data_IF_679493838946
#
_entry.id   IF_679493838946
#
_cell.length_a   1.000
_cell.length_b   1.000
_cell.length_c   1.000
_cell.angle_alpha   90.00
_cell.angle_beta   90.00
_cell.angle_gamma   90.00
#
_symmetry.space_group_name_H-M   'P 1'
#
loop_
_entity.id
_entity.type
_entity.pdbx_description
1 polymer ?
#
# COMPACT_ATOMS: atom_id res chain seq x y z
N UNK A 1 -4.03 19.50 -5.86
CA UNK A 1 -3.03 19.49 -6.87
C UNK A 1 -1.74 19.26 -6.23
N UNK A 2 -1.27 17.76 -6.22
CA UNK A 2 -0.03 17.48 -5.39
C UNK A 2 1.34 17.49 -6.53
N UNK A 3 1.98 18.76 -6.28
CA UNK A 3 3.15 18.91 -7.01
C UNK A 3 4.20 18.05 -6.65
N UNK A 4 4.57 17.39 -7.72
CA UNK A 4 5.64 16.45 -7.85
C UNK A 4 7.28 17.35 -7.36
N UNK A 5 7.39 16.47 -6.43
CA UNK A 5 8.84 17.15 -6.32
C UNK A 5 10.41 16.30 -6.73
N UNK A 6 10.18 15.57 -7.84
CA UNK A 6 11.26 14.78 -8.57
C UNK A 6 10.91 14.66 -10.09
N UNK A 7 11.56 14.72 -10.70
CA UNK A 7 11.13 14.83 -12.35
C UNK A 7 12.02 14.00 -13.00
N UNK A 8 12.40 13.45 -14.11
CA UNK A 8 12.72 12.65 -15.01
C UNK A 8 13.98 13.03 -15.55
N UNK A 9 15.29 12.91 -15.16
CA UNK A 9 16.24 12.68 -15.66
C UNK A 9 17.13 12.32 -16.31
N UNK A 10 17.16 12.37 -17.55
CA UNK A 10 17.81 10.87 -18.58
C UNK A 10 17.47 9.66 -18.06
N UNK A 11 18.25 8.48 -17.95
CA UNK A 11 17.64 7.33 -17.24
C UNK A 11 16.87 7.09 -15.93
N UNK A 12 17.11 8.28 -15.19
CA UNK A 12 17.14 8.23 -13.79
C UNK A 12 16.12 9.55 -13.15
N UNK A 13 15.64 9.52 -12.01
CA UNK A 13 14.93 10.39 -11.19
C UNK A 13 16.15 11.93 -10.64
N UNK A 14 15.64 12.94 -10.73
CA UNK A 14 16.37 13.76 -9.93
C UNK A 14 15.42 15.00 -9.50
N UNK A 15 16.13 15.80 -8.23
CA UNK A 15 14.88 16.23 -7.52
C UNK A 15 14.91 17.67 -8.12
N UNK A 16 13.62 18.16 -8.36
CA UNK A 16 13.02 19.61 -9.06
C UNK A 16 14.39 20.35 -8.21
N UNK A 17 14.29 21.68 -9.28
CA UNK A 17 15.24 22.81 -8.31
C UNK A 17 14.89 23.55 -7.52
N UNK A 18 15.33 23.53 -6.10
CA UNK A 18 14.56 24.48 -5.15
C UNK A 18 14.05 23.51 -4.11
N UNK A 19 14.13 21.89 -4.73
CA UNK A 19 13.38 21.19 -3.77
C UNK A 19 14.26 20.67 -2.25
N UNK A 20 14.14 20.76 -1.39
CA UNK A 20 15.34 20.11 -0.10
C UNK A 20 15.02 18.60 -0.04
N UNK A 21 16.27 17.98 -0.62
CA UNK A 21 16.36 16.46 -0.49
C UNK A 21 15.83 15.47 1.20
N UNK A 22 15.75 16.64 2.18
CA UNK A 22 15.05 16.18 3.07
C UNK A 22 13.28 16.12 3.39
N UNK A 23 12.74 16.92 1.96
CA UNK A 23 11.49 17.04 2.10
C UNK A 23 10.68 15.71 1.61
N UNK A 24 11.95 15.26 0.33
CA UNK A 24 11.95 14.45 -0.85
C UNK A 24 12.16 13.38 0.19
N UNK A 25 13.07 12.95 0.94
CA UNK A 25 13.26 11.84 1.46
C UNK A 25 11.98 11.76 2.98
N UNK A 26 11.47 12.51 3.21
CA UNK A 26 10.23 12.31 4.41
C UNK A 26 8.93 12.54 3.13
N UNK A 27 8.82 12.35 2.49
CA UNK A 27 7.80 11.91 1.49
C UNK A 27 7.74 10.79 0.77
N UNK A 28 8.85 9.82 0.85
CA UNK A 28 8.81 8.77 0.31
C UNK A 28 9.02 8.23 1.37
N UNK A 29 9.73 8.28 1.75
CA UNK A 29 9.48 7.40 3.69
C UNK A 29 7.62 7.48 3.84
N UNK A 30 6.64 8.59 3.91
CA UNK A 30 6.01 8.07 4.13
C UNK A 30 4.58 7.53 3.07
N UNK A 31 5.27 7.53 1.95
CA UNK A 31 4.65 6.53 1.04
C UNK A 31 5.27 5.19 1.13
N UNK A 32 6.46 4.90 1.91
CA UNK A 32 6.92 3.15 2.53
C UNK A 32 6.07 2.69 3.25
N UNK A 33 6.13 3.86 4.87
CA UNK A 33 5.21 3.32 5.67
C UNK A 33 3.33 3.06 5.16
N UNK A 34 3.10 3.78 4.28
CA UNK A 34 1.59 3.45 3.74
C UNK A 34 1.64 2.37 3.24
N UNK A 35 2.55 1.60 2.40
CA UNK A 35 2.56 0.16 1.70
C UNK A 35 2.95 -0.01 2.83
N UNK A 36 3.45 -0.32 3.75
CA UNK A 36 3.85 -1.25 4.72
C UNK A 36 2.42 -1.51 5.80
N UNK A 37 1.98 -0.69 6.25
CA UNK A 37 0.47 -0.56 7.13
C UNK A 37 -0.47 -1.31 5.99
N UNK A 38 -0.69 -1.14 4.72
CA UNK A 38 -1.41 -2.08 3.71
C UNK A 38 -0.76 -3.14 3.61
N UNK A 39 -0.04 -3.67 3.81
CA UNK A 39 0.64 -4.77 4.05
C UNK A 39 0.39 -5.38 5.14
N UNK A 40 0.64 -4.94 6.22
CA UNK A 40 0.25 -5.44 7.45
C UNK A 40 -1.71 -5.51 7.68
N UNK A 41 -2.12 -4.51 7.17
CA UNK A 41 -3.62 -4.18 7.26
C UNK A 41 -4.30 -6.51 6.51
N UNK A 42 -3.46 -5.93 5.41
CA UNK A 42 -3.58 -7.83 4.37
C UNK A 42 -3.23 -8.79 5.33
N UNK A 43 -1.87 -8.92 5.81
CA UNK A 43 -1.77 -9.89 6.88
C UNK A 43 -2.65 -10.45 7.90
N UNK A 44 -3.36 -9.03 8.40
CA UNK A 44 -4.17 -8.84 9.52
C UNK A 44 -5.51 -9.45 8.84
N UNK A 45 -5.99 -9.16 8.07
CA UNK A 45 -7.58 -9.86 7.12
C UNK A 45 -7.22 -11.28 6.91
N UNK A 46 -6.08 -11.86 6.56
CA UNK A 46 -5.90 -12.82 6.23
C UNK A 46 -5.95 -13.72 7.39
N UNK A 47 -5.51 -13.29 8.31
CA UNK A 47 -5.64 -13.99 9.75
C UNK A 47 -6.86 -14.16 10.07
N UNK A 48 -8.24 -13.09 9.96
CA UNK A 48 -9.17 -13.09 10.77
C UNK A 48 -10.18 -14.08 9.77
N UNK A 49 -9.95 -13.93 8.18
CA UNK A 49 -10.36 -15.07 7.85
C UNK A 49 -9.98 -16.21 7.85
N UNK A 50 -9.17 -16.96 8.34
CA UNK A 50 -8.64 -18.22 8.27
C UNK A 50 -9.50 -18.58 9.63
N UNK A 51 -9.36 -17.66 10.90
CA UNK A 51 -10.05 -17.94 11.96
C UNK A 51 -11.57 -18.05 11.99
N UNK A 52 -12.17 -17.29 11.25
CA UNK A 52 -13.42 -17.71 10.44
C UNK A 52 -14.19 -19.09 9.37
N UNK A 53 -12.89 -19.23 8.67
CA UNK A 53 -12.67 -20.63 8.09
C UNK A 53 -12.71 -21.69 9.63
N UNK A 54 -11.94 -21.56 9.97
CA UNK A 54 -11.74 -22.61 11.18
C UNK A 54 -13.41 -23.28 11.91
N UNK A 55 -13.94 -21.86 11.67
CA UNK A 55 -15.28 -21.61 13.23
C UNK A 55 -16.44 -22.01 11.66
N UNK A 56 -16.46 -22.02 10.75
CA UNK A 56 -17.07 -22.26 9.93
C UNK A 56 -18.38 -21.22 9.51
N UNK A 57 -17.49 -20.30 9.74
CA UNK A 57 -18.47 -18.88 9.47
C UNK A 57 -17.82 -18.31 8.09
N UNK A 58 -17.61 -19.22 7.06
CA UNK A 58 -17.77 -18.87 5.91
C UNK A 58 -18.80 -18.05 4.91
N UNK A 59 -19.77 -17.87 5.21
CA UNK A 59 -20.84 -17.09 4.74
C UNK A 59 -21.39 -16.49 4.99
N UNK A 60 -20.94 -15.93 6.34
CA UNK A 60 -21.36 -14.52 7.40
C UNK A 60 -20.55 -13.11 6.19
N UNK A 61 -21.99 -12.21 6.73
CA UNK A 61 -21.26 -11.25 6.41
C UNK A 61 -20.19 -10.70 6.55
N UNK A 62 -19.56 -10.92 7.80
CA UNK A 62 -18.41 -10.57 8.01
C UNK A 62 -16.96 -11.29 7.33
N UNK A 63 -17.14 -12.50 7.03
CA UNK A 63 -16.64 -12.62 6.17
C UNK A 63 -16.31 -12.36 4.47
N UNK A 64 -17.47 -11.86 4.11
CA UNK A 64 -17.42 -11.37 2.60
C UNK A 64 -16.92 -9.92 2.79
N UNK A 65 -17.24 -9.18 3.74
CA UNK A 65 -16.72 -7.82 4.25
C UNK A 65 -15.16 -8.14 3.98
N UNK A 66 -14.49 -8.75 4.88
CA UNK A 66 -13.44 -9.13 5.00
C UNK A 66 -12.87 -9.39 3.71
N UNK A 67 -13.19 -10.35 2.57
CA UNK A 67 -12.79 -10.72 1.53
C UNK A 67 -12.61 -9.66 0.76
N UNK A 68 -13.81 -9.02 0.53
CA UNK A 68 -13.76 -7.73 -0.18
C UNK A 68 -12.46 -6.62 0.57
N UNK A 69 -12.49 -6.48 1.19
CA UNK A 69 -11.28 -6.05 1.87
C UNK A 69 -9.78 -6.16 1.22
N UNK A 70 -9.69 -7.58 1.24
CA UNK A 70 -8.51 -8.21 0.76
C UNK A 70 -8.05 -8.14 -0.29
N UNK A 71 -9.59 -8.71 -1.03
CA UNK A 71 -8.84 -8.26 -2.81
C UNK A 71 -8.91 -6.48 -3.07
N UNK A 72 -9.26 -5.83 -2.37
CA UNK A 72 -8.99 -4.41 -2.20
C UNK A 72 -7.74 -4.22 -2.15
N UNK A 73 -6.94 -4.55 -0.73
CA UNK A 73 -5.66 -4.71 -0.84
C UNK A 73 -4.77 -5.24 -1.26
N UNK A 74 -5.24 -6.32 -2.05
CA UNK A 74 -4.18 -6.79 -2.71
C UNK A 74 -4.29 -5.92 -4.21
N UNK A 75 -4.66 -5.54 -4.90
CA UNK A 75 -4.95 -4.96 -5.86
C UNK A 75 -4.05 -3.28 -5.85
N UNK A 76 -4.43 -2.86 -4.45
CA UNK A 76 -3.14 -1.50 -3.81
C UNK A 76 -1.91 -2.05 -3.44
N UNK A 77 -1.61 -3.41 -3.38
CA UNK A 77 -0.54 -3.71 -3.04
C UNK A 77 0.26 -3.91 -4.04
N UNK A 78 -0.12 -4.40 -5.32
CA UNK A 78 -0.42 -4.99 -6.61
C UNK A 78 0.45 -3.90 -7.66
N UNK A 79 -0.09 -2.40 -6.78
CA UNK A 79 0.06 -0.84 -7.33
C UNK A 79 1.61 -0.67 -6.99
N UNK A 80 1.50 -1.11 -6.10
CA UNK A 80 3.01 -0.32 -5.18
C UNK A 80 3.90 -1.20 -5.41
N UNK A 81 4.00 -2.42 -5.48
CA UNK A 81 5.33 -3.52 -6.26
C UNK A 81 5.34 -3.20 -7.63
N UNK A 82 4.97 -2.96 -8.59
CA UNK A 82 4.21 -2.45 -10.27
C UNK A 82 5.16 -1.11 -10.09
N UNK A 83 5.37 -0.18 -9.10
CA UNK A 83 6.25 0.67 -9.20
C UNK A 83 7.62 0.98 -8.69
N UNK A 84 7.85 -0.51 -8.06
CA UNK A 84 8.61 -0.78 -7.09
C UNK A 84 8.76 -0.16 -5.89
N UNK A 85 8.15 0.27 -5.07
CA UNK A 85 7.63 0.93 -4.09
C UNK A 85 7.17 -0.35 -2.73
#
# INVERSE_FOLDING_TARGET
MSESLTERSGQGWALRTGVDCAAAIERLARYEQCRDAARAEYAGIERKLESLRAQGRQNSATFRQLLGQKLTLSAVLARYDAFGL
#
